data_IF_565783223306
#
_entry.id   IF_565783223306
#
_cell.length_a   1.000
_cell.length_b   1.000
_cell.length_c   1.000
_cell.angle_alpha   90.00
_cell.angle_beta   90.00
_cell.angle_gamma   90.00
#
_symmetry.space_group_name_H-M   'P 1'
#
loop_
_entity.id
_entity.type
_entity.pdbx_description
1 polymer ?
#
# COMPACT_ATOMS: atom_id res chain seq x y z
N UNK A 1 8.00 -7.33 5.18
CA UNK A 1 8.40 -7.04 3.62
C UNK A 1 9.27 -6.09 3.38
N UNK A 2 9.96 -5.52 2.38
CA UNK A 2 11.13 -4.71 1.88
C UNK A 2 10.74 -4.09 0.38
N UNK A 3 10.84 -3.19 0.26
CA UNK A 3 11.08 -2.77 -1.41
C UNK A 3 11.64 -3.91 -2.39
N UNK A 4 12.49 -4.33 -2.15
CA UNK A 4 13.35 -5.90 -2.61
C UNK A 4 13.01 -6.92 -2.39
N UNK A 5 11.91 -7.60 -1.52
CA UNK A 5 12.34 -9.02 -1.22
C UNK A 5 10.97 -8.67 -0.38
N UNK A 6 10.10 -9.96 -0.25
CA UNK A 6 9.13 -10.98 0.72
C UNK A 6 10.21 -11.42 1.61
N UNK A 7 9.68 -11.37 3.06
CA UNK A 7 10.54 -12.32 3.79
C UNK A 7 9.54 -13.06 5.01
N UNK A 8 9.99 -13.99 4.28
CA UNK A 8 8.72 -14.95 5.75
C UNK A 8 9.53 -16.04 6.47
N UNK A 9 9.60 -16.16 7.55
CA UNK A 9 9.29 -17.17 9.09
C UNK A 9 8.65 -17.76 9.32
N UNK A 10 9.23 -19.31 9.20
CA UNK A 10 8.75 -20.32 9.55
C UNK A 10 8.32 -20.67 10.92
N UNK A 11 7.18 -21.64 11.55
CA UNK A 11 7.74 -21.90 12.64
C UNK A 11 8.96 -22.66 13.56
N UNK A 12 9.19 -23.11 12.91
CA UNK A 12 10.79 -24.18 12.78
C UNK A 12 11.91 -22.68 13.00
N UNK A 13 11.55 -21.67 12.72
CA UNK A 13 12.26 -20.52 12.65
C UNK A 13 13.63 -20.66 11.34
N UNK A 14 13.15 -21.44 10.20
CA UNK A 14 13.21 -21.40 8.85
C UNK A 14 13.42 -19.80 8.33
N UNK A 15 14.06 -19.06 7.71
CA UNK A 15 13.64 -17.92 7.17
C UNK A 15 13.57 -18.17 5.48
N UNK A 16 12.81 -17.83 5.02
CA UNK A 16 13.52 -17.92 3.19
C UNK A 16 12.76 -15.88 2.74
N UNK A 17 13.26 -15.56 1.55
CA UNK A 17 13.29 -14.91 0.91
C UNK A 17 12.97 -15.03 -0.69
N UNK A 18 11.97 -13.96 -1.11
CA UNK A 18 11.69 -13.85 -2.12
C UNK A 18 11.74 -12.82 -3.07
N UNK A 19 12.47 -12.60 -3.51
CA UNK A 19 12.79 -11.66 -4.40
C UNK A 19 11.73 -10.84 -5.48
N UNK A 20 11.18 -9.46 -5.18
CA UNK A 20 10.11 -8.94 -5.95
C UNK A 20 10.65 -8.53 -7.37
N UNK A 21 9.96 -8.40 -8.59
CA UNK A 21 10.04 -7.96 -9.59
C UNK A 21 11.07 -6.98 -10.11
N UNK A 22 12.05 -6.61 -10.84
CA UNK A 22 13.25 -5.57 -10.87
C UNK A 22 12.25 -4.44 -11.23
N UNK A 23 11.21 -4.36 -12.02
CA UNK A 23 10.60 -3.48 -12.51
C UNK A 23 9.49 -2.88 -11.49
N UNK A 24 9.09 -3.45 -10.65
CA UNK A 24 7.66 -3.00 -10.09
C UNK A 24 7.96 -3.07 -8.65
N UNK A 25 7.74 -2.39 -7.37
CA UNK A 25 7.59 -2.70 -6.27
C UNK A 25 5.65 -2.57 -5.79
N UNK A 26 5.62 -3.23 -4.59
CA UNK A 26 4.07 -3.32 -4.04
C UNK A 26 4.26 -1.92 -3.00
N UNK A 27 3.16 -1.22 -3.08
CA UNK A 27 3.02 -0.35 -1.81
C UNK A 27 1.41 -0.69 -1.83
N UNK A 28 1.69 -1.53 0.11
CA UNK A 28 0.32 -1.68 0.53
C UNK A 28 -0.36 -0.52 1.08
N UNK A 29 -1.49 -0.07 1.00
CA UNK A 29 -2.15 0.95 1.67
C UNK A 29 -3.18 0.54 2.49
N UNK A 30 -3.52 1.15 3.89
CA UNK A 30 -4.48 0.96 4.61
C UNK A 30 -4.96 2.69 5.03
N UNK A 31 -6.01 3.17 4.07
CA UNK A 31 -6.97 3.89 4.31
C UNK A 31 -7.70 4.02 5.67
N UNK A 32 -8.03 5.03 5.87
CA UNK A 32 -8.91 5.21 7.08
C UNK A 32 -9.61 6.33 7.40
N UNK A 33 -10.75 6.41 7.86
CA UNK A 33 -11.65 7.57 8.14
C UNK A 33 -11.24 8.25 9.73
N UNK A 34 -11.67 7.15 10.64
CA UNK A 34 -12.01 7.34 11.96
C UNK A 34 -10.38 7.28 12.79
N UNK A 35 -9.52 6.18 12.68
CA UNK A 35 -8.27 5.72 13.34
C UNK A 35 -7.58 5.22 12.68
N UNK A 36 -6.11 5.10 12.73
CA UNK A 36 -4.55 5.05 11.83
C UNK A 36 -3.58 4.38 13.96
N UNK A 37 -2.99 3.96 13.10
CA UNK A 37 -2.15 3.24 14.17
C UNK A 37 -0.37 3.34 13.22
N UNK A 38 0.33 4.07 13.75
CA UNK A 38 1.70 3.96 13.02
C UNK A 38 2.20 2.67 12.75
N UNK A 39 2.55 2.04 11.92
CA UNK A 39 3.18 0.81 11.51
C UNK A 39 4.39 0.64 10.90
N UNK A 40 5.40 1.25 11.30
CA UNK A 40 6.82 1.69 10.66
C UNK A 40 7.32 0.05 9.84
N UNK A 41 6.84 -0.62 10.14
CA UNK A 41 7.33 -1.87 9.56
C UNK A 41 6.45 -3.05 9.15
N UNK A 42 6.07 -3.17 8.10
CA UNK A 42 5.32 -4.19 7.21
C UNK A 42 5.27 -5.76 7.94
N UNK A 43 4.76 -5.91 8.83
CA UNK A 43 4.49 -7.51 9.30
C UNK A 43 2.78 -7.72 8.62
N UNK A 44 3.48 -8.48 7.43
CA UNK A 44 2.14 -8.54 6.40
C UNK A 44 1.01 -9.49 7.69
N UNK A 45 1.54 -9.78 8.27
CA UNK A 45 0.15 -11.15 9.25
C UNK A 45 -0.22 -10.20 10.65
N UNK A 46 0.42 -9.19 10.81
CA UNK A 46 -0.17 -8.87 12.00
C UNK A 46 -0.78 -7.73 12.15
N UNK A 47 -0.66 -6.10 11.29
CA UNK A 47 -1.49 -5.50 11.19
C UNK A 47 -2.69 -5.00 10.92
N UNK A 48 -3.62 -4.71 11.09
CA UNK A 48 -5.18 -4.50 10.67
C UNK A 48 -5.72 -3.16 10.67
N UNK A 49 -6.00 -2.91 8.95
CA UNK A 49 -6.39 -1.52 9.10
C UNK A 49 -8.07 -1.87 8.93
N UNK A 50 -8.53 -0.37 8.98
CA UNK A 50 -9.98 -0.43 10.03
C UNK A 50 -10.95 -0.28 8.84
N UNK A 51 -10.84 -0.22 7.36
CA UNK A 51 -11.66 -0.58 6.02
C UNK A 51 -11.41 -1.87 5.47
N UNK A 52 -12.13 -2.99 5.94
CA UNK A 52 -12.02 -4.46 5.43
C UNK A 52 -13.16 -4.10 4.57
N UNK A 53 -12.93 -5.23 3.16
CA UNK A 53 -13.63 -5.22 2.29
C UNK A 53 -14.35 -4.47 2.17
N UNK A 54 -13.98 -3.15 1.89
CA UNK A 54 -14.59 -1.78 1.35
C UNK A 54 -13.55 -1.43 0.15
N UNK A 55 -14.93 -0.89 -0.56
CA UNK A 55 -14.63 -1.05 -2.30
C UNK A 55 -13.95 0.79 -1.83
N UNK A 56 -12.73 0.56 -2.58
CA UNK A 56 -12.00 1.83 -2.71
C UNK A 56 -11.56 2.29 -4.46
N UNK A 57 -12.08 3.69 -4.66
CA UNK A 57 -11.72 4.18 -5.70
C UNK A 57 -10.39 4.88 -6.01
N UNK A 58 -9.15 4.02 -6.65
CA UNK A 58 -7.89 4.68 -6.86
C UNK A 58 -7.51 5.49 -7.78
N UNK A 59 -6.66 6.66 -7.96
CA UNK A 59 -6.78 6.91 -8.62
C UNK A 59 -4.91 7.39 -8.54
N UNK A 60 -3.72 6.87 -9.27
CA UNK A 60 -2.71 7.16 -9.47
C UNK A 60 -2.14 8.15 -10.67
N UNK A 61 -1.63 9.17 -10.59
CA UNK A 61 -1.12 10.27 -11.66
C UNK A 61 0.56 10.42 -11.21
N UNK A 62 1.27 10.50 -12.42
CA UNK A 62 2.65 10.59 -12.37
C UNK A 62 3.06 11.65 -13.18
N UNK A 63 3.50 13.09 -13.01
CA UNK A 63 4.10 14.51 -13.86
C UNK A 63 2.30 14.41 -14.86
N UNK A 64 1.56 14.42 -14.06
CA UNK A 64 0.18 14.85 -14.75
C UNK A 64 -0.76 13.90 -15.01
N UNK A 65 0.16 12.93 -15.83
CA UNK A 65 -0.33 11.81 -16.16
C UNK A 65 -1.15 10.50 -15.59
N UNK A 66 -1.97 10.02 -16.31
CA UNK A 66 -2.88 9.20 -15.11
C UNK A 66 -2.14 7.90 -15.45
N UNK A 67 -1.70 7.39 -14.23
CA UNK A 67 -1.12 5.84 -14.27
C UNK A 67 -2.03 4.85 -14.11
N UNK A 68 -2.87 4.89 -13.28
CA UNK A 68 -3.71 3.94 -12.73
C UNK A 68 -4.89 4.41 -12.39
N UNK A 69 -6.56 3.86 -12.55
CA UNK A 69 -7.36 4.74 -12.52
C UNK A 69 -8.59 3.49 -12.12
N UNK A 70 -8.72 2.75 -10.73
CA UNK A 70 -9.26 1.62 -10.70
C UNK A 70 -10.03 1.31 -9.69
N UNK A 71 -11.44 0.95 -9.26
CA UNK A 71 -12.01 0.35 -8.21
C UNK A 71 -11.01 -1.02 -7.67
N UNK A 72 -10.67 -1.07 -6.43
CA UNK A 72 -10.06 -2.19 -5.94
C UNK A 72 -11.02 -2.24 -4.42
N UNK A 73 -11.21 -3.35 -4.27
CA UNK A 73 -11.61 -4.01 -2.69
C UNK A 73 -10.66 -4.00 -1.71
N UNK A 74 -10.57 -3.48 -0.79
CA UNK A 74 -9.46 -4.03 0.52
C UNK A 74 -9.96 -4.87 0.72
N UNK A 75 -8.58 -5.81 1.01
CA UNK A 75 -8.35 -7.40 1.92
C UNK A 75 -9.08 -7.52 3.20
N UNK A 76 -8.79 -8.76 3.76
CA UNK A 76 -9.60 -9.10 5.04
C UNK A 76 -8.31 -8.40 5.75
N UNK A 77 -7.15 -7.87 5.68
CA UNK A 77 -6.78 -6.88 6.58
C UNK A 77 -6.82 -5.49 6.81
N UNK A 78 -7.53 -5.18 5.87
CA UNK A 78 -7.80 -3.66 5.61
C UNK A 78 -6.73 -3.15 4.37
N UNK A 79 -6.09 -3.89 3.99
CA UNK A 79 -5.06 -3.09 2.79
C UNK A 79 -5.44 -2.93 2.02
N UNK A 80 -5.08 -2.03 0.44
CA UNK A 80 -5.30 -2.52 -0.80
C UNK A 80 -3.77 -2.42 -0.89
N UNK A 81 -3.19 -3.34 -2.11
CA UNK A 81 -1.96 -3.51 -2.96
C UNK A 81 -1.72 -2.96 -4.53
N UNK A 82 -1.00 -1.77 -4.46
CA UNK A 82 -0.75 -1.29 -5.43
C UNK A 82 0.53 -1.62 -5.83
N UNK A 83 0.63 -2.50 -7.52
CA UNK A 83 1.78 -2.35 -7.92
C UNK A 83 2.15 -1.14 -9.18
N UNK A 84 3.41 -0.71 -8.23
CA UNK A 84 3.82 0.49 -8.99
C UNK A 84 5.31 0.05 -9.65
N UNK A 85 5.47 0.94 -11.09
CA UNK A 85 6.62 1.44 -11.53
C UNK A 85 8.02 1.69 -10.43
N UNK A 86 9.09 0.66 -10.40
CA UNK A 86 10.24 1.54 -9.33
C UNK A 86 10.82 2.93 -9.91
N UNK A 87 11.57 3.55 -8.88
CA UNK A 87 12.13 4.64 -8.71
C UNK A 87 11.16 6.01 -9.52
N UNK A 88 10.27 6.11 -8.89
CA UNK A 88 8.93 7.02 -9.33
C UNK A 88 8.70 7.53 -7.81
N UNK A 89 8.10 8.87 -8.11
CA UNK A 89 7.17 9.05 -6.95
C UNK A 89 5.82 9.69 -8.02
N UNK A 90 4.41 9.52 -7.18
CA UNK A 90 3.22 9.34 -7.54
C UNK A 90 2.34 9.75 -6.39
N UNK A 91 1.30 10.88 -7.30
CA UNK A 91 0.05 11.18 -6.65
C UNK A 91 -1.06 10.42 -6.60
N UNK A 92 -1.41 9.87 -5.84
CA UNK A 92 -2.68 9.05 -5.58
C UNK A 92 -3.53 9.99 -4.79
N UNK A 93 -5.08 9.63 -5.33
CA UNK A 93 -6.22 9.96 -4.68
C UNK A 93 -7.27 8.56 -4.50
N UNK A 94 -7.67 9.10 -3.27
CA UNK A 94 -8.33 7.54 -2.81
C UNK A 94 -10.04 7.88 -2.64
N UNK A 95 -11.02 7.32 -3.38
CA UNK A 95 -12.15 7.59 -2.74
C UNK A 95 -12.89 6.40 -2.24
N UNK A 96 -13.92 6.27 -0.85
CA UNK A 96 -14.21 5.16 -0.43
C UNK A 96 -15.21 6.24 0.53
N UNK A 97 -17.06 5.33 0.53
CA UNK A 97 -17.74 6.16 0.97
C UNK A 97 -18.10 7.31 0.94
N UNK A 98 -18.67 8.29 -0.48
CA UNK A 98 -17.92 9.22 -0.42
C UNK A 98 -17.24 10.59 0.08
N UNK A 99 -16.10 9.68 1.09
CA UNK A 99 -15.04 10.78 1.47
C UNK A 99 -14.02 10.27 0.45
N UNK A 100 -12.91 11.38 0.85
CA UNK A 100 -11.96 11.47 -0.40
C UNK A 100 -10.42 11.53 0.09
N UNK A 101 -9.36 11.14 0.00
CA UNK A 101 -7.95 11.42 0.29
C UNK A 101 -7.05 11.93 -0.76
N UNK A 102 -6.39 12.36 -0.65
CA UNK A 102 -4.99 12.89 -1.57
C UNK A 102 -3.72 12.95 -0.76
N UNK A 103 -2.59 11.73 -1.35
CA UNK A 103 -1.51 11.48 -0.88
C UNK A 103 -0.01 11.70 -2.06
N UNK A 104 1.23 11.47 -1.61
CA UNK A 104 2.03 10.88 -2.36
C UNK A 104 2.35 9.35 -2.36
N UNK A 105 3.19 8.76 -2.93
CA UNK A 105 3.41 7.63 -2.53
C UNK A 105 5.02 7.60 -3.70
N UNK A 106 6.30 7.35 -2.55
CA UNK A 106 7.38 6.97 -3.17
C UNK A 106 7.22 5.57 -3.59
N UNK A 107 8.12 5.59 -4.39
CA UNK A 107 8.58 3.67 -5.23
C UNK A 107 10.70 3.77 -5.07
N UNK A 108 11.09 5.11 -4.21
CA UNK A 108 12.93 5.02 -4.56
C UNK A 108 13.05 3.66 -3.46
N UNK A 109 14.60 3.27 -4.01
CA UNK A 109 15.08 2.92 -2.76
C UNK A 109 14.81 3.27 -1.53
N UNK A 110 14.85 2.27 -0.68
CA UNK A 110 14.26 2.71 0.61
C UNK A 110 12.97 3.38 1.07
N UNK A 111 12.67 3.66 0.11
CA UNK A 111 11.05 4.00 0.52
C UNK A 111 10.15 2.83 0.96
N UNK A 112 9.04 3.36 1.97
CA UNK A 112 8.29 2.84 2.91
C UNK A 112 7.64 1.92 2.24
N UNK A 113 7.38 0.70 1.93
CA UNK A 113 6.17 -0.38 1.34
C UNK A 113 5.28 -0.49 2.17
N UNK A 114 4.74 0.43 3.03
CA UNK A 114 3.20 0.78 3.96
C UNK A 114 2.93 2.35 3.92
N UNK A 115 1.74 2.51 4.14
CA UNK A 115 1.16 3.87 3.80
C UNK A 115 -0.16 3.85 4.37
N UNK A 116 0.19 4.22 5.80
CA UNK A 116 -1.15 4.29 6.68
C UNK A 116 -1.64 5.95 7.20
N UNK A 117 -0.88 6.66 6.51
CA UNK A 117 -1.13 8.19 6.71
C UNK A 117 -2.10 8.45 5.77
N UNK A 118 -3.28 7.82 5.39
CA UNK A 118 -3.50 8.77 4.14
C UNK A 118 -5.58 8.28 4.54
N UNK A 119 -5.90 9.39 5.43
CA UNK A 119 -7.15 10.03 5.94
C UNK A 119 -8.55 10.35 4.78
N UNK A 120 -9.84 9.49 4.70
CA UNK A 120 -10.78 9.98 4.09
C UNK A 120 -11.31 10.44 4.78
N UNK A 121 -11.53 11.89 3.99
CA UNK A 121 -12.76 12.84 4.55
C UNK A 121 -13.17 13.39 3.76
#
# INVERSE_FOLDING_TARGET
MTPEAIHFTFPDSQKRAVALPKGRMVVAISPYITRTHPCKTHFTSGCQGELVHTPVKVHITRMGKTVLRKTVRTLDNGFLELWLGRGQQYNVTLTAEGKITRGKLTTLPGSDTRVTSLQLR
#
